data_IF_015558343415
#
_entry.id   IF_015558343415
#
_cell.length_a   1.000
_cell.length_b   1.000
_cell.length_c   1.000
_cell.angle_alpha   90.00
_cell.angle_beta   90.00
_cell.angle_gamma   90.00
#
_symmetry.space_group_name_H-M   'P 1'
#
loop_
_entity.id
_entity.type
_entity.pdbx_description
1 polymer ?
#
# COMPACT_ATOMS: atom_id res chain seq x y z
N UNK A 1 36.64 41.41 21.06
CA UNK A 1 35.67 40.19 21.90
C UNK A 1 34.84 39.60 20.46
N UNK A 2 35.61 38.92 19.89
CA UNK A 2 34.74 38.42 18.58
C UNK A 2 33.22 37.72 18.94
N UNK A 3 32.52 38.40 18.07
CA UNK A 3 31.22 37.95 18.45
C UNK A 3 30.63 36.48 17.94
N UNK A 4 30.18 35.89 18.92
CA UNK A 4 30.09 34.21 19.13
C UNK A 4 29.11 33.56 17.91
N UNK A 5 29.94 33.24 16.91
CA UNK A 5 29.22 32.93 15.65
C UNK A 5 27.95 31.40 16.34
N UNK A 6 27.01 31.82 15.57
CA UNK A 6 25.48 30.70 16.03
C UNK A 6 26.15 29.18 14.95
N UNK A 7 25.60 28.68 15.95
CA UNK A 7 25.62 27.01 15.05
C UNK A 7 23.94 26.72 14.41
N UNK A 8 23.03 27.63 14.83
CA UNK A 8 22.25 27.74 14.05
C UNK A 8 21.50 28.47 12.44
N UNK A 9 21.20 27.93 11.49
CA UNK A 9 20.65 29.06 10.59
C UNK A 9 19.47 29.85 10.99
N UNK A 10 18.92 30.69 9.96
CA UNK A 10 17.71 31.20 10.24
C UNK A 10 17.06 30.52 10.13
N UNK A 11 15.90 30.91 10.44
CA UNK A 11 14.39 30.08 10.31
C UNK A 11 13.99 29.95 8.76
N UNK A 12 13.79 31.01 8.68
CA UNK A 12 13.64 31.23 6.87
C UNK A 12 14.84 31.06 5.63
N UNK A 13 16.14 30.48 6.06
CA UNK A 13 16.81 30.15 5.59
C UNK A 13 16.40 29.57 4.20
N UNK A 14 15.55 28.71 4.02
CA UNK A 14 15.10 27.91 2.69
C UNK A 14 14.28 29.12 1.87
N UNK A 15 13.72 29.74 2.14
CA UNK A 15 13.05 30.82 1.50
C UNK A 15 14.10 31.85 1.27
N UNK A 16 15.07 32.11 1.55
CA UNK A 16 16.12 33.19 1.08
C UNK A 16 17.24 32.32 0.37
N UNK A 17 17.48 31.19 0.31
CA UNK A 17 18.37 30.62 -1.00
C UNK A 17 17.35 30.42 -1.90
N UNK A 18 16.18 30.04 -1.71
CA UNK A 18 15.28 30.18 -2.73
C UNK A 18 15.09 31.32 -3.68
N UNK A 19 15.06 32.26 -3.20
CA UNK A 19 15.56 33.78 -4.00
C UNK A 19 16.46 33.70 -4.93
N UNK A 20 17.54 32.69 -4.74
CA UNK A 20 18.66 33.30 -5.62
C UNK A 20 19.40 34.08 -5.38
N UNK A 21 19.46 35.18 -4.56
CA UNK A 21 19.89 36.24 -4.14
C UNK A 21 21.48 35.99 -3.14
N UNK A 22 22.56 35.62 -4.06
CA UNK A 22 23.74 35.35 -3.51
C UNK A 22 23.95 36.28 -1.94
N UNK A 23 23.76 37.60 -2.39
CA UNK A 23 23.78 38.63 -1.15
C UNK A 23 23.06 38.58 0.08
N UNK A 24 21.83 38.56 -0.53
CA UNK A 24 20.54 38.16 0.49
C UNK A 24 20.92 36.87 1.53
N UNK A 25 21.87 35.60 0.82
CA UNK A 25 22.26 34.59 1.53
C UNK A 25 23.26 35.21 2.38
N UNK A 26 24.29 35.39 2.01
CA UNK A 26 25.71 35.92 2.03
C UNK A 26 25.10 36.59 3.60
N UNK A 27 24.47 37.67 3.73
CA UNK A 27 23.92 38.28 4.85
C UNK A 27 23.12 37.77 5.81
N UNK A 28 22.55 37.03 5.63
CA UNK A 28 21.62 36.05 6.26
C UNK A 28 22.39 34.88 7.52
N UNK A 29 23.49 34.63 6.70
CA UNK A 29 24.69 33.31 7.54
C UNK A 29 25.86 34.27 7.87
N UNK A 30 26.13 35.03 7.89
CA UNK A 30 27.19 36.36 8.25
C UNK A 30 27.69 35.95 9.39
N UNK A 31 26.73 35.69 10.28
CA UNK A 31 27.54 35.77 12.21
C UNK A 31 27.03 33.54 11.90
N UNK A 32 26.61 33.36 11.18
CA UNK A 32 26.72 31.77 11.46
C UNK A 32 27.92 30.92 11.28
N UNK A 33 28.46 29.75 11.97
CA UNK A 33 29.47 28.67 11.79
C UNK A 33 29.43 27.73 10.91
N UNK A 34 30.77 27.81 9.82
CA UNK A 34 30.21 26.66 9.10
C UNK A 34 29.88 25.54 9.81
N UNK A 35 28.90 24.61 8.62
CA UNK A 35 27.65 23.26 9.46
C UNK A 35 26.61 23.96 10.34
N UNK A 36 26.72 25.24 10.52
CA UNK A 36 25.11 25.52 11.01
C UNK A 36 24.01 24.96 10.60
N UNK A 37 23.13 24.68 11.26
CA UNK A 37 21.99 23.69 10.92
C UNK A 37 20.50 24.42 11.25
N UNK A 38 19.47 24.07 10.36
CA UNK A 38 17.90 24.59 10.83
C UNK A 38 17.44 23.49 11.84
N UNK A 39 17.48 24.44 12.90
CA UNK A 39 17.19 23.75 13.97
C UNK A 39 15.31 23.17 14.26
N UNK A 40 14.97 24.15 13.37
CA UNK A 40 13.49 24.12 13.57
C UNK A 40 13.05 22.49 12.60
N UNK A 41 13.87 21.82 11.84
CA UNK A 41 13.63 20.56 11.07
C UNK A 41 14.15 19.47 11.77
N UNK A 42 13.56 18.44 11.58
CA UNK A 42 13.71 17.22 12.54
C UNK A 42 14.86 16.71 11.72
N UNK A 43 15.33 16.62 10.79
CA UNK A 43 16.08 16.53 9.70
C UNK A 43 17.52 17.01 9.99
N UNK A 44 17.62 18.27 10.61
CA UNK A 44 18.89 19.22 11.02
C UNK A 44 19.87 19.61 9.75
N UNK A 45 18.91 20.23 8.26
CA UNK A 45 20.18 20.24 7.13
C UNK A 45 20.60 21.38 7.59
N UNK A 46 21.80 21.34 6.85
CA UNK A 46 23.15 22.64 7.02
C UNK A 46 22.88 23.23 5.62
N UNK A 47 23.81 24.22 5.07
CA UNK A 47 23.46 24.84 3.97
C UNK A 47 23.76 24.02 2.60
N UNK A 48 24.17 23.54 2.94
CA UNK A 48 24.51 22.02 1.19
C UNK A 48 23.25 21.53 1.51
N UNK A 49 22.75 21.18 2.07
CA UNK A 49 21.18 20.23 1.84
C UNK A 49 19.89 21.08 1.15
N UNK A 50 20.16 22.42 1.02
CA UNK A 50 18.76 22.86 0.22
C UNK A 50 19.24 23.12 -0.81
N UNK A 51 18.02 23.05 -1.87
CA UNK A 51 18.65 23.16 -3.24
C UNK A 51 18.69 24.80 -3.75
N UNK A 52 19.39 24.92 -4.57
CA UNK A 52 20.47 26.49 -5.03
C UNK A 52 20.81 26.69 -6.35
N UNK A 53 21.23 27.55 -6.49
CA UNK A 53 22.03 27.84 -8.08
C UNK A 53 23.14 27.49 -8.01
N UNK A 54 23.85 27.50 -8.96
CA UNK A 54 24.93 26.91 -8.73
C UNK A 54 26.08 27.95 -8.13
N UNK A 55 25.69 29.51 -8.82
CA UNK A 55 26.35 30.28 -7.70
C UNK A 55 26.18 30.11 -6.77
N UNK A 56 25.13 29.88 -5.93
CA UNK A 56 24.77 30.15 -4.24
C UNK A 56 25.76 28.76 -4.04
N UNK A 57 25.74 27.45 -4.68
CA UNK A 57 26.43 26.47 -3.89
C UNK A 57 27.73 26.98 -3.72
N UNK A 58 28.21 27.74 -4.72
CA UNK A 58 29.71 28.02 -5.01
C UNK A 58 29.55 28.70 -3.87
N UNK A 59 29.25 29.83 -3.49
CA UNK A 59 29.34 30.50 -2.09
C UNK A 59 29.47 29.85 -1.42
N UNK A 60 28.38 28.68 -1.04
CA UNK A 60 28.62 27.84 -0.21
C UNK A 60 30.32 26.52 0.48
N UNK A 61 30.23 26.36 -0.95
CA UNK A 61 31.88 25.73 -0.67
C UNK A 61 32.98 26.98 -0.94
N UNK A 62 32.69 28.13 -1.11
CA UNK A 62 34.10 28.97 -1.02
C UNK A 62 33.84 29.55 0.88
N UNK A 63 32.65 29.43 0.91
CA UNK A 63 32.34 29.65 2.83
C UNK A 63 33.12 28.23 3.63
N UNK A 64 33.53 27.13 2.52
CA UNK A 64 33.92 26.24 3.66
C UNK A 64 33.11 25.14 4.06
N UNK A 65 31.91 25.39 3.56
CA UNK A 65 30.53 24.44 3.70
C UNK A 65 31.29 22.77 3.22
N UNK A 66 31.18 21.84 3.50
CA UNK A 66 31.46 20.60 2.97
C UNK A 66 30.26 19.94 1.70
N UNK A 67 30.24 19.55 1.12
CA UNK A 67 29.51 19.24 -0.37
C UNK A 67 29.03 17.55 0.34
N UNK A 68 29.71 17.38 1.08
CA UNK A 68 29.28 15.79 1.42
C UNK A 68 28.82 15.94 2.79
N UNK A 69 28.30 17.33 3.31
CA UNK A 69 27.96 17.28 5.04
C UNK A 69 26.51 16.37 4.93
N UNK A 70 26.73 15.65 6.61
CA UNK A 70 25.45 14.88 6.40
C UNK A 70 24.46 15.90 7.29
N UNK A 71 23.55 15.42 7.32
CA UNK A 71 22.10 15.72 8.10
C UNK A 71 22.29 14.97 9.62
N UNK A 72 21.36 14.91 10.32
CA UNK A 72 20.86 13.96 11.12
C UNK A 72 20.69 12.71 11.07
N UNK A 73 20.39 12.15 9.76
CA UNK A 73 19.78 10.79 9.30
C UNK A 73 20.99 10.57 8.61
N UNK A 74 22.28 10.91 8.51
CA UNK A 74 23.29 10.56 7.64
C UNK A 74 23.10 10.90 6.36
N UNK A 75 21.82 11.51 5.90
CA UNK A 75 21.85 11.87 4.46
C UNK A 75 22.84 12.88 4.01
N UNK A 76 23.14 13.44 2.58
CA UNK A 76 24.13 14.11 1.92
C UNK A 76 23.28 14.83 1.12
N UNK A 77 23.70 16.38 0.67
CA UNK A 77 23.23 17.18 -0.08
C UNK A 77 22.72 16.22 -1.33
N UNK A 78 23.17 15.35 -1.97
CA UNK A 78 22.89 14.82 -3.48
C UNK A 78 21.13 13.81 -2.46
N UNK A 79 21.46 12.82 -1.81
CA UNK A 79 20.06 12.43 -0.95
C UNK A 79 18.96 13.46 -1.39
N UNK A 80 19.33 14.84 -0.70
CA UNK A 80 18.30 15.93 -0.51
C UNK A 80 17.63 16.54 -1.77
N UNK A 81 19.03 16.44 -2.74
CA UNK A 81 18.56 16.75 -3.92
C UNK A 81 17.63 15.92 -4.71
N UNK A 82 17.40 14.71 -4.62
CA UNK A 82 16.93 13.53 -5.26
C UNK A 82 15.46 13.11 -4.84
N UNK A 83 15.25 13.16 -3.27
CA UNK A 83 14.23 13.18 -2.41
C UNK A 83 13.62 14.26 -3.09
N UNK A 84 13.89 15.73 -3.27
CA UNK A 84 13.24 16.83 -3.55
C UNK A 84 12.69 17.29 -4.84
N UNK A 85 13.19 16.36 -6.03
CA UNK A 85 13.28 16.32 -7.16
C UNK A 85 14.00 17.45 -7.64
N UNK A 86 14.81 17.65 -7.21
CA UNK A 86 15.83 18.30 -7.75
C UNK A 86 17.37 17.39 -8.45
N UNK A 87 16.67 16.85 -9.12
CA UNK A 87 17.72 15.51 -9.55
C UNK A 87 18.86 16.43 -10.75
N UNK A 88 18.55 17.46 -11.55
CA UNK A 88 19.30 17.95 -12.13
C UNK A 88 20.43 19.17 -11.73
N UNK A 89 20.46 19.59 -10.29
CA UNK A 89 21.63 19.90 -9.59
C UNK A 89 22.53 18.58 -9.15
N UNK A 90 22.28 17.26 -9.57
CA UNK A 90 23.46 16.52 -9.04
C UNK A 90 24.58 16.53 -9.72
N UNK A 91 24.65 16.20 -10.87
CA UNK A 91 26.14 16.51 -11.68
C UNK A 91 27.02 17.74 -11.29
N UNK A 92 26.19 18.84 -11.08
CA UNK A 92 27.13 19.83 -10.77
C UNK A 92 27.95 19.45 -9.13
N UNK A 93 26.64 19.07 -8.19
CA UNK A 93 27.54 18.20 -6.94
C UNK A 93 28.45 17.64 -6.91
N UNK A 94 28.57 16.14 -7.90
CA UNK A 94 29.26 15.79 -8.40
C UNK A 94 30.41 16.05 -8.83
N UNK A 95 30.73 17.25 -9.70
CA UNK A 95 31.90 17.42 -10.22
C UNK A 95 32.29 18.65 -9.13
N UNK A 96 31.87 18.69 -7.94
CA UNK A 96 32.91 19.43 -7.21
C UNK A 96 33.18 18.59 -5.63
N UNK A 97 33.24 16.87 -6.12
CA UNK A 97 33.33 15.88 -5.12
C UNK A 97 32.19 15.77 -4.40
N UNK A 98 31.06 16.30 -4.74
CA UNK A 98 29.68 14.77 -4.34
C UNK A 98 29.81 13.54 -4.14
N UNK A 99 29.88 12.88 -3.40
CA UNK A 99 29.84 10.99 -3.38
C UNK A 99 28.92 10.85 -3.35
N UNK A 100 27.91 10.02 -4.68
CA UNK A 100 27.03 9.84 -5.27
C UNK A 100 26.42 8.25 -4.95
N UNK A 101 27.63 7.86 -4.04
CA UNK A 101 27.20 6.30 -3.11
C UNK A 101 27.61 6.45 -1.57
N UNK A 102 27.00 7.73 -0.95
CA UNK A 102 27.69 8.20 0.01
C UNK A 102 25.93 7.22 0.63
N UNK A 103 25.83 6.56 1.95
CA UNK A 103 25.07 5.69 2.56
C UNK A 103 24.57 6.85 3.47
N UNK A 104 22.50 6.68 3.99
CA UNK A 104 22.23 7.33 4.65
C UNK A 104 22.49 6.32 6.37
N UNK A 105 21.67 6.54 7.40
CA UNK A 105 21.33 5.23 8.44
C UNK A 105 20.89 4.50 8.65
N UNK A 106 20.43 4.18 6.80
CA UNK A 106 19.85 2.80 6.73
C UNK A 106 20.04 1.97 5.16
N UNK A 107 21.48 2.84 5.19
CA UNK A 107 22.48 1.97 4.00
C UNK A 107 21.72 2.29 2.78
N UNK A 108 20.68 3.58 2.70
CA UNK A 108 20.58 3.84 1.62
C UNK A 108 21.22 4.79 0.56
N UNK A 109 21.73 4.69 -0.41
CA UNK A 109 22.43 5.42 -1.63
C UNK A 109 21.18 6.47 -2.29
N UNK A 110 21.47 7.46 -2.74
CA UNK A 110 20.77 8.85 -3.32
C UNK A 110 19.80 7.44 -4.18
N UNK A 111 19.94 6.85 -5.17
CA UNK A 111 19.37 5.90 -5.93
C UNK A 111 18.34 5.52 -5.20
N UNK A 112 18.41 5.15 -4.07
CA UNK A 112 16.96 4.49 -3.49
C UNK A 112 15.97 5.25 -3.27
N UNK A 113 16.23 6.57 -3.02
CA UNK A 113 15.28 7.88 -3.11
C UNK A 113 14.68 8.22 -4.61
N UNK A 114 15.39 7.83 -5.45
CA UNK A 114 14.66 8.03 -6.95
C UNK A 114 13.89 6.89 -7.10
N UNK A 115 14.16 5.44 -6.91
CA UNK A 115 13.57 4.12 -7.01
C UNK A 115 12.18 4.30 -6.15
N UNK A 116 12.24 5.01 -5.23
CA UNK A 116 11.46 5.07 -4.14
C UNK A 116 10.03 5.82 -4.57
N UNK A 117 10.56 6.69 -5.48
CA UNK A 117 9.82 8.01 -6.33
C UNK A 117 8.98 7.14 -8.19
N UNK A 118 9.67 6.15 -7.85
CA UNK A 118 9.48 5.42 -8.98
C UNK A 118 10.12 6.49 -10.71
N UNK A 119 11.37 7.43 -10.32
CA UNK A 119 11.29 8.26 -11.45
C UNK A 119 12.53 7.42 -12.25
N UNK A 120 11.83 6.63 -13.41
CA UNK A 120 13.05 6.15 -14.05
C UNK A 120 14.24 7.26 -14.59
N UNK A 121 13.95 8.01 -15.04
CA UNK A 121 14.80 9.37 -15.65
C UNK A 121 15.80 9.61 -14.79
N UNK A 122 15.70 10.17 -13.52
CA UNK A 122 16.21 10.39 -12.43
C UNK A 122 17.09 9.08 -12.06
N UNK A 123 16.46 7.93 -11.93
CA UNK A 123 17.43 6.40 -11.70
C UNK A 123 18.48 6.18 -13.25
N UNK A 124 18.00 6.55 -14.58
CA UNK A 124 18.72 6.36 -15.52
C UNK A 124 19.45 7.68 -15.42
N UNK A 125 19.80 8.51 -14.85
CA UNK A 125 20.72 9.86 -14.71
C UNK A 125 21.72 9.21 -13.63
N UNK A 126 21.25 9.08 -12.55
CA UNK A 126 22.29 8.52 -11.28
C UNK A 126 23.13 7.54 -11.54
N UNK A 127 22.63 6.77 -12.08
CA UNK A 127 23.71 5.46 -13.26
C UNK A 127 24.70 6.17 -14.13
N UNK A 128 24.18 6.95 -14.81
CA UNK A 128 25.04 7.55 -15.62
C UNK A 128 26.09 8.14 -14.95
N UNK A 129 26.15 8.90 -13.91
CA UNK A 129 26.74 9.22 -13.14
C UNK A 129 27.49 8.54 -11.98
N UNK A 130 27.57 7.30 -12.30
CA UNK A 130 27.83 6.95 -11.17
C UNK A 130 27.91 5.90 -10.13
N UNK A 131 26.27 5.98 -10.22
CA UNK A 131 25.48 5.45 -8.82
C UNK A 131 26.09 4.18 -9.00
N UNK A 132 26.13 3.25 -7.97
CA UNK A 132 26.13 1.46 -7.50
C UNK A 132 24.43 1.15 -7.55
N UNK A 133 24.51 0.58 -8.93
CA UNK A 133 23.32 -0.24 -8.79
C UNK A 133 22.76 -1.54 -8.07
N UNK A 134 24.36 -2.15 -7.36
CA UNK A 134 24.52 -3.25 -6.90
C UNK A 134 23.92 -2.97 -5.18
N UNK A 135 23.89 -1.20 -4.96
CA UNK A 135 23.80 -1.50 -3.64
C UNK A 135 22.73 -1.73 -3.22
N UNK A 136 22.77 -2.11 -1.54
CA UNK A 136 22.04 -2.95 -0.64
C UNK A 136 21.47 -2.07 0.24
N UNK A 137 19.99 -1.57 0.93
CA UNK A 137 19.56 -0.95 1.71
C UNK A 137 19.36 -2.08 2.91
N UNK A 138 19.43 -1.62 4.37
CA UNK A 138 19.41 -2.16 5.48
C UNK A 138 17.83 -1.81 5.87
N UNK A 139 16.87 -2.84 6.45
CA UNK A 139 15.77 -2.74 6.57
C UNK A 139 15.69 -2.84 7.46
N UNK A 140 16.30 -3.38 8.40
CA UNK A 140 16.45 -4.10 9.74
C UNK A 140 16.08 -5.31 10.25
N UNK A 141 14.41 -5.33 10.33
CA UNK A 141 13.82 -6.71 10.87
C UNK A 141 13.73 -7.51 9.08
N UNK A 142 13.87 -7.20 8.49
CA UNK A 142 13.56 -7.59 7.20
C UNK A 142 14.70 -7.66 6.30
N UNK A 143 15.98 -7.70 7.30
CA UNK A 143 17.25 -8.03 5.83
C UNK A 143 17.71 -6.83 4.74
N UNK A 144 18.59 -6.96 4.53
CA UNK A 144 18.99 -6.37 3.15
C UNK A 144 17.82 -6.21 1.88
N UNK A 145 17.85 -4.83 1.40
CA UNK A 145 16.86 -4.92 -0.01
C UNK A 145 17.95 -4.73 -0.73
N UNK A 146 17.78 -5.68 -2.31
CA UNK A 146 18.44 -4.87 -3.30
C UNK A 146 17.21 -3.69 -4.24
N UNK A 147 18.06 -2.85 -4.86
CA UNK A 147 17.23 -1.67 -5.69
C UNK A 147 15.55 -2.29 -6.21
N UNK A 148 16.10 -3.77 -7.18
CA UNK A 148 14.57 -4.01 -7.59
C UNK A 148 13.41 -5.00 -6.22
N UNK A 149 14.00 -5.37 -5.32
CA UNK A 149 13.55 -5.59 -4.34
C UNK A 149 12.57 -4.48 -3.64
N UNK A 150 13.67 -3.63 -3.43
CA UNK A 150 12.99 -2.22 -2.96
C UNK A 150 11.85 -1.32 -3.23
N UNK A 151 12.41 -1.83 -5.46
CA UNK A 151 11.20 -0.92 -5.98
C UNK A 151 10.12 -1.67 -6.19
N UNK A 152 9.24 -3.03 -5.27
CA UNK A 152 8.43 -3.71 -6.15
C UNK A 152 8.09 -3.90 -4.53
N UNK A 153 8.63 -3.50 -3.60
CA UNK A 153 8.16 -3.52 -1.22
C UNK A 153 6.77 -3.03 -1.02
N UNK A 154 5.83 -3.02 -0.91
CA UNK A 154 4.56 -2.49 -0.32
C UNK A 154 3.83 -1.50 -2.09
N UNK A 155 4.33 -2.19 -2.93
CA UNK A 155 3.24 -1.73 -4.09
C UNK A 155 2.29 -2.09 -4.32
N UNK A 156 1.42 -1.85 -5.03
CA UNK A 156 0.21 -1.85 -5.44
C UNK A 156 -0.01 -2.21 -7.30
N UNK A 157 -1.01 -2.78 -7.56
CA UNK A 157 -1.77 -2.68 -9.31
C UNK A 157 -1.46 -1.53 -9.87
N UNK A 158 -1.83 -0.64 -9.34
CA UNK A 158 -1.73 0.82 -9.84
C UNK A 158 -0.28 1.43 -9.87
N UNK A 159 0.96 0.91 -9.50
CA UNK A 159 2.16 1.52 -9.56
C UNK A 159 2.64 0.56 -10.72
N UNK A 160 1.96 -0.44 -11.28
CA UNK A 160 2.72 -1.61 -12.02
C UNK A 160 3.32 -1.03 -13.39
N UNK A 161 2.72 0.11 -13.94
CA UNK A 161 3.13 0.77 -15.33
C UNK A 161 4.83 1.40 -14.93
N UNK A 162 4.39 2.09 -14.10
CA UNK A 162 5.79 3.00 -13.77
C UNK A 162 6.85 1.99 -13.01
N UNK A 163 6.41 0.85 -12.35
CA UNK A 163 7.44 -0.23 -11.60
C UNK A 163 7.95 -0.95 -12.74
N UNK A 164 7.45 -1.09 -14.01
CA UNK A 164 8.11 -1.88 -14.91
C UNK A 164 9.11 -1.10 -16.07
N UNK A 165 8.64 0.36 -15.87
CA UNK A 165 9.96 1.37 -16.21
C UNK A 165 11.33 1.03 -15.49
N UNK A 166 10.78 1.38 -13.96
CA UNK A 166 11.85 1.40 -13.29
C UNK A 166 12.44 -0.44 -13.31
N UNK A 167 12.15 -1.30 -13.04
CA UNK A 167 12.86 -2.55 -13.59
C UNK A 167 13.53 -2.62 -14.65
N UNK A 168 12.72 -2.23 -16.04
CA UNK A 168 13.86 -2.20 -17.05
C UNK A 168 15.12 -1.36 -16.96
N UNK A 169 15.23 -0.02 -16.48
CA UNK A 169 15.99 0.25 -16.63
C UNK A 169 17.20 0.17 -15.69
N UNK A 170 17.05 -0.22 -14.35
CA UNK A 170 17.75 -1.19 -13.50
C UNK A 170 18.09 -2.17 -13.92
N UNK A 171 17.25 -3.01 -14.63
CA UNK A 171 17.75 -4.79 -15.17
C UNK A 171 19.30 -4.19 -16.52
N UNK A 172 18.47 -3.16 -17.19
CA UNK A 172 19.54 -2.75 -18.11
C UNK A 172 20.76 -2.04 -18.02
N UNK A 173 20.66 -1.85 -16.76
CA UNK A 173 21.98 -1.32 -16.18
C UNK A 173 23.18 -2.50 -15.15
N UNK A 174 22.51 -3.84 -15.19
CA UNK A 174 22.87 -5.18 -14.51
C UNK A 174 22.58 -5.15 -13.34
N UNK A 175 21.41 -4.11 -12.54
CA UNK A 175 20.45 -4.87 -11.15
C UNK A 175 20.70 -6.22 -10.78
N UNK A 176 20.79 -6.47 -9.60
CA UNK A 176 20.50 -8.28 -9.68
C UNK A 176 19.22 -8.28 -8.32
N UNK A 177 18.47 -9.56 -9.30
CA UNK A 177 17.60 -9.74 -8.53
C UNK A 177 17.62 -10.30 -6.98
N UNK A 178 16.92 -9.61 -5.98
CA UNK A 178 17.09 -10.50 -5.13
C UNK A 178 16.55 -11.93 -4.43
N UNK A 179 15.85 -11.70 -4.91
CA UNK A 179 14.54 -13.29 -4.47
C UNK A 179 13.37 -12.39 -3.96
N UNK A 180 13.10 -11.71 -3.10
CA UNK A 180 11.75 -10.71 -2.36
C UNK A 180 10.75 -10.63 -3.63
N UNK A 181 11.06 -9.97 -4.70
CA UNK A 181 10.48 -9.54 -5.81
C UNK A 181 9.11 -10.37 -6.06
N UNK A 182 9.16 -11.77 -6.21
CA UNK A 182 8.55 -12.84 -6.38
C UNK A 182 7.13 -12.78 -5.06
N UNK A 183 7.29 -12.63 -3.98
CA UNK A 183 6.12 -11.90 -2.89
C UNK A 183 5.32 -10.99 -3.12
N UNK A 184 6.67 -9.54 -3.50
CA UNK A 184 5.30 -8.37 -3.84
C UNK A 184 4.66 -8.88 -5.19
N UNK A 185 5.17 -9.84 -6.27
CA UNK A 185 4.27 -9.74 -6.90
C UNK A 185 3.23 -10.67 -6.98
N UNK A 186 3.47 -11.45 -6.26
CA UNK A 186 2.75 -12.67 -5.92
C UNK A 186 1.27 -11.77 -5.44
N UNK A 187 1.43 -10.26 -4.31
CA UNK A 187 0.53 -9.89 -3.41
C UNK A 187 -0.16 -8.41 -4.85
N UNK A 188 0.80 -8.11 -4.90
CA UNK A 188 0.42 -7.17 -6.57
C UNK A 188 -0.95 -8.17 -7.22
N UNK A 189 -0.23 -9.35 -8.18
CA UNK A 189 -1.63 -10.21 -8.74
C UNK A 189 -2.72 -11.20 -8.01
N UNK A 190 -2.85 -11.31 -6.91
CA UNK A 190 -3.93 -11.40 -6.11
C UNK A 190 -4.64 -9.88 -5.50
N UNK A 191 -4.39 -8.61 -5.28
CA UNK A 191 -5.30 -7.51 -6.14
C UNK A 191 -5.77 -7.47 -6.88
N UNK A 192 -4.81 -7.44 -8.09
CA UNK A 192 -5.83 -7.94 -9.74
C UNK A 192 -7.13 -9.12 -9.64
N UNK A 193 -6.62 -10.07 -9.45
CA UNK A 193 -7.77 -11.28 -9.24
C UNK A 193 -8.50 -10.47 -8.19
N UNK A 194 -8.53 -10.18 -7.61
CA UNK A 194 -10.20 -9.35 -6.16
C UNK A 194 -10.61 -8.53 -7.08
N UNK A 195 -9.77 -7.16 -7.69
CA UNK A 195 -10.34 -5.93 -8.75
C UNK A 195 -11.16 -6.32 -9.83
N UNK A 196 -10.49 -7.85 -10.26
CA UNK A 196 -11.20 -8.19 -11.48
C UNK A 196 -12.70 -8.85 -11.05
N UNK A 197 -12.57 -9.94 -9.94
CA UNK A 197 -13.71 -10.17 -9.21
C UNK A 197 -14.74 -9.51 -8.65
N UNK A 198 -14.33 -8.59 -8.05
CA UNK A 198 -15.75 -7.58 -7.24
C UNK A 198 -15.89 -6.34 -7.94
N UNK A 199 -14.97 -6.56 -8.76
CA UNK A 199 -14.81 -4.88 -9.24
C UNK A 199 -14.58 -3.71 -8.99
N UNK A 200 -14.08 -2.73 -9.65
CA UNK A 200 -13.13 -1.60 -9.52
C UNK A 200 -13.48 -0.38 -10.06
N UNK A 201 -13.88 0.78 -9.24
CA UNK A 201 -13.70 2.31 -9.95
C UNK A 201 -12.59 2.85 -11.02
N UNK A 202 -11.69 2.30 -10.95
CA UNK A 202 -11.13 2.87 -11.87
C UNK A 202 -11.13 2.71 -13.26
N UNK A 203 -10.52 3.94 -14.01
CA UNK A 203 -10.57 3.87 -15.17
C UNK A 203 -10.11 2.67 -15.79
N UNK A 204 -11.21 2.08 -17.08
CA UNK A 204 -10.86 0.88 -17.68
C UNK A 204 -9.00 0.89 -18.27
N UNK A 205 -9.36 1.87 -18.80
CA UNK A 205 -8.12 2.09 -19.57
C UNK A 205 -6.45 2.28 -18.98
N UNK A 206 -6.41 2.39 -17.90
CA UNK A 206 -5.53 2.66 -16.56
C UNK A 206 -5.61 1.35 -15.60
N UNK A 207 -6.72 0.59 -15.60
CA UNK A 207 -6.82 -0.70 -15.22
C UNK A 207 -6.06 -1.63 -16.20
N UNK A 208 -6.95 -1.99 -17.37
CA UNK A 208 -5.91 -2.28 -18.34
C UNK A 208 -4.35 -2.22 -18.20
N UNK A 209 -4.30 -0.91 -18.44
CA UNK A 209 -2.76 -1.04 -19.02
C UNK A 209 -1.41 -1.70 -17.25
N UNK A 210 -2.37 -1.49 -16.58
CA UNK A 210 -1.68 -1.88 -15.37
C UNK A 210 -1.45 -3.11 -14.95
N UNK A 211 -2.32 -4.20 -15.63
CA UNK A 211 -2.94 -5.57 -15.61
C UNK A 211 -1.41 -6.00 -16.31
N UNK A 212 -1.56 -5.66 -17.73
CA UNK A 212 -0.72 -5.59 -18.77
C UNK A 212 0.74 -5.22 -18.24
N UNK A 213 1.04 -4.28 -17.63
CA UNK A 213 2.44 -4.24 -16.87
C UNK A 213 2.92 -5.39 -15.87
N UNK A 214 2.03 -5.89 -15.30
CA UNK A 214 2.13 -6.51 -13.96
C UNK A 214 1.95 -7.93 -14.72
N UNK A 215 1.51 -8.23 -15.82
CA UNK A 215 2.05 -9.37 -16.57
C UNK A 215 3.74 -9.77 -16.58
N UNK A 216 3.98 -8.55 -17.74
CA UNK A 216 5.18 -8.27 -17.73
C UNK A 216 6.33 -8.63 -16.99
N UNK A 217 6.01 -8.01 -16.10
CA UNK A 217 7.04 -7.60 -13.99
C UNK A 217 6.76 -9.31 -14.21
N UNK A 218 5.81 -9.72 -13.62
CA UNK A 218 5.53 -11.24 -13.63
C UNK A 218 6.23 -11.97 -14.21
N UNK A 219 6.67 -12.25 -15.61
CA UNK A 219 7.21 -12.94 -16.59
C UNK A 219 8.77 -12.50 -16.43
N UNK A 220 9.06 -10.89 -16.34
CA UNK A 220 10.78 -11.03 -15.72
C UNK A 220 11.10 -11.85 -14.77
N UNK A 221 10.27 -11.99 -13.64
CA UNK A 221 10.70 -12.24 -12.41
C UNK A 221 10.14 -13.96 -12.55
N UNK A 222 9.80 -14.47 -13.71
CA UNK A 222 8.94 -16.17 -12.92
C UNK A 222 8.15 -16.66 -12.53
N UNK A 223 7.12 -15.42 -12.10
CA UNK A 223 5.69 -15.49 -11.45
C UNK A 223 4.62 -15.77 -12.26
N UNK A 224 3.84 -17.23 -11.93
CA UNK A 224 2.88 -17.36 -12.42
C UNK A 224 1.20 -16.90 -12.14
N UNK A 225 0.91 -16.26 -12.81
CA UNK A 225 -0.10 -15.31 -12.82
C UNK A 225 -1.34 -15.59 -12.11
N UNK A 226 -1.99 -15.40 -10.90
CA UNK A 226 -3.54 -16.48 -10.65
C UNK A 226 -4.64 -16.10 -11.60
N UNK A 227 -5.54 -17.22 -12.08
CA UNK A 227 -6.47 -16.90 -12.80
C UNK A 227 -7.58 -16.52 -11.87
N UNK A 228 -8.18 -15.02 -12.28
CA UNK A 228 -9.20 -14.33 -11.73
C UNK A 228 -10.43 -15.49 -11.30
N UNK A 229 -10.56 -15.76 -9.80
CA UNK A 229 -11.85 -16.27 -9.82
C UNK A 229 -13.36 -15.23 -10.72
N UNK A 230 -13.63 -16.14 -11.25
CA UNK A 230 -15.40 -15.54 -12.33
C UNK A 230 -16.24 -15.69 -11.45
N UNK A 231 -16.32 -14.22 -10.78
CA UNK A 231 -17.54 -14.23 -9.83
C UNK A 231 -19.01 -14.63 -10.94
N UNK A 232 -19.12 -15.50 -9.96
CA UNK A 232 -20.36 -16.63 -10.55
C UNK A 232 -21.65 -15.94 -10.80
N UNK A 233 -22.67 -16.17 -12.45
CA UNK A 233 -23.57 -15.31 -12.91
C UNK A 233 -24.71 -15.89 -12.36
N UNK A 234 -25.83 -15.24 -11.93
CA UNK A 234 -26.98 -15.77 -11.78
C UNK A 234 -27.27 -16.51 -13.12
N UNK A 235 -27.86 -17.80 -12.69
CA UNK A 235 -28.11 -18.77 -13.50
C UNK A 235 -27.06 -20.34 -12.99
N UNK A 236 -25.69 -19.75 -12.93
CA UNK A 236 -24.59 -20.67 -12.71
C UNK A 236 -24.82 -21.27 -11.38
N UNK A 237 -24.36 -22.61 -11.32
CA UNK A 237 -24.37 -23.26 -9.78
C UNK A 237 -22.96 -23.37 -8.89
N UNK A 238 -23.14 -22.75 -7.97
CA UNK A 238 -22.34 -23.12 -7.07
C UNK A 238 -21.43 -24.62 -6.59
N UNK A 239 -20.48 -24.74 -6.53
CA UNK A 239 -20.02 -26.21 -6.37
C UNK A 239 -19.50 -25.50 -4.54
N UNK A 240 -19.65 -27.06 -3.74
CA UNK A 240 -19.28 -26.98 -2.30
C UNK A 240 -18.16 -27.52 -1.94
N UNK A 241 -17.10 -27.59 -1.67
CA UNK A 241 -16.37 -28.77 -1.07
C UNK A 241 -16.74 -29.37 0.52
N UNK A 242 -17.77 -30.34 0.17
CA UNK A 242 -17.94 -30.86 1.00
C UNK A 242 -17.27 -31.61 2.05
N UNK A 243 -16.03 -31.67 1.93
CA UNK A 243 -15.01 -32.46 2.78
C UNK A 243 -14.17 -31.02 3.62
N UNK A 244 -14.45 -29.66 3.40
CA UNK A 244 -14.06 -28.79 4.20
C UNK A 244 -14.82 -28.55 5.34
N UNK A 245 -14.23 -28.41 6.42
CA UNK A 245 -15.22 -27.51 7.56
C UNK A 245 -16.27 -26.12 7.03
N UNK A 246 -17.01 -26.27 7.82
CA UNK A 246 -18.23 -25.53 7.61
C UNK A 246 -17.96 -24.10 7.27
N UNK A 247 -16.80 -23.05 8.13
CA UNK A 247 -16.08 -22.38 8.39
C UNK A 247 -15.46 -21.96 7.11
N UNK A 248 -14.63 -22.66 6.41
CA UNK A 248 -14.03 -22.91 5.31
C UNK A 248 -14.67 -23.01 3.90
N UNK A 249 -16.01 -23.93 4.17
CA UNK A 249 -16.41 -23.93 3.36
C UNK A 249 -17.18 -22.31 3.13
N UNK A 250 -17.70 -21.79 4.08
CA UNK A 250 -18.05 -20.20 4.23
C UNK A 250 -17.41 -19.73 3.23
N UNK A 251 -15.93 -19.02 4.07
CA UNK A 251 -15.10 -18.51 3.38
C UNK A 251 -15.32 -18.93 1.72
N UNK A 252 -15.57 -20.16 1.32
CA UNK A 252 -15.43 -20.26 -0.11
C UNK A 252 -16.48 -19.85 -0.70
N UNK A 253 -17.44 -20.04 -0.16
CA UNK A 253 -19.34 -19.13 -0.49
C UNK A 253 -18.62 -17.94 -0.58
N UNK A 254 -17.96 -16.89 0.53
CA UNK A 254 -17.75 -15.30 1.03
C UNK A 254 -17.05 -15.09 -0.57
N UNK A 255 -16.10 -15.80 -0.90
CA UNK A 255 -15.02 -15.32 -2.08
C UNK A 255 -15.54 -15.82 -3.19
N UNK A 256 -16.60 -16.44 -4.11
CA UNK A 256 -17.00 -16.82 -5.09
C UNK A 256 -18.53 -15.61 -5.13
N UNK A 257 -19.47 -15.53 -4.05
CA UNK A 257 -20.69 -14.92 -4.12
C UNK A 257 -20.63 -13.24 -3.33
N UNK A 258 -19.33 -12.84 -2.58
CA UNK A 258 -19.58 -11.65 -2.19
C UNK A 258 -18.59 -10.89 -3.06
N UNK A 259 -19.79 -9.44 -3.28
CA UNK A 259 -18.50 -8.19 -4.11
C UNK A 259 -17.91 -7.82 -2.90
N UNK A 260 -16.65 -6.85 -3.15
CA UNK A 260 -16.30 -5.98 -2.40
C UNK A 260 -16.59 -5.02 -1.58
N UNK A 261 -17.87 -4.47 -2.26
CA UNK A 261 -18.56 -3.66 -2.27
C UNK A 261 -20.37 -3.30 -2.46
N UNK A 262 -21.00 -3.09 -1.85
CA UNK A 262 -22.96 -3.37 -2.03
C UNK A 262 -23.57 -4.65 -1.84
N UNK A 263 -24.52 -4.40 -2.23
CA UNK A 263 -25.22 -5.85 -2.56
C UNK A 263 -24.79 -6.95 -3.66
N UNK A 264 -25.17 -8.13 -2.82
CA UNK A 264 -24.64 -9.19 -3.81
C UNK A 264 -25.69 -10.07 -5.12
N UNK A 265 -25.39 -10.19 -6.31
CA UNK A 265 -26.32 -9.65 -7.43
C UNK A 265 -27.03 -11.33 -7.53
N UNK A 266 -27.14 -12.23 -6.31
CA UNK A 266 -27.16 -13.41 -5.94
C UNK A 266 -28.09 -13.35 -4.74
N UNK A 267 -29.48 -14.37 -4.50
CA UNK A 267 -30.20 -14.13 -3.06
C UNK A 267 -28.84 -15.28 -2.40
N UNK A 268 -28.42 -16.40 -3.31
CA UNK A 268 -27.17 -16.94 -2.27
C UNK A 268 -25.93 -16.35 -1.83
N UNK A 269 -25.34 -15.46 -2.70
CA UNK A 269 -24.79 -14.44 -2.06
C UNK A 269 -24.77 -13.24 -0.86
N UNK A 270 -26.29 -12.38 -1.14
CA UNK A 270 -26.59 -11.97 -0.49
C UNK A 270 -27.25 -12.35 0.82
N UNK A 271 -26.88 -14.28 1.12
CA UNK A 271 -27.29 -14.86 2.47
C UNK A 271 -25.78 -14.85 3.06
N UNK A 272 -25.15 -15.11 2.18
CA UNK A 272 -23.20 -15.58 2.59
C UNK A 272 -23.40 -13.95 3.36
N UNK A 273 -23.37 -13.06 2.09
CA UNK A 273 -23.19 -11.31 2.60
C UNK A 273 -23.80 -10.85 4.09
N UNK A 274 -25.09 -11.07 4.56
CA UNK A 274 -25.40 -10.78 5.37
C UNK A 274 -24.78 -11.60 6.84
N UNK A 275 -24.66 -12.87 6.57
CA UNK A 275 -24.36 -14.08 7.49
C UNK A 275 -22.93 -13.20 7.91
N UNK A 276 -22.11 -12.79 6.47
CA UNK A 276 -20.34 -12.62 7.34
C UNK A 276 -20.72 -11.15 8.05
N UNK A 277 -21.49 -10.55 7.39
CA UNK A 277 -21.18 -8.86 8.09
C UNK A 277 -21.73 -8.80 9.83
N UNK A 278 -22.60 -9.54 9.76
CA UNK A 278 -23.13 -10.31 11.16
C UNK A 278 -22.25 -10.59 12.14
N UNK A 279 -21.50 -11.60 11.64
CA UNK A 279 -20.29 -11.98 12.50
C UNK A 279 -19.15 -11.15 12.45
N UNK A 280 -18.71 -10.26 11.16
CA UNK A 280 -17.62 -9.35 11.48
C UNK A 280 -17.86 -8.09 12.01
N UNK A 281 -19.09 -8.03 12.90
CA UNK A 281 -19.66 -6.94 13.62
C UNK A 281 -19.80 -7.22 14.78
N UNK A 282 -19.66 -8.58 15.29
CA UNK A 282 -20.33 -9.01 16.43
C UNK A 282 -18.25 -9.61 17.09
N UNK A 283 -17.80 -10.41 16.04
CA UNK A 283 -16.26 -11.05 16.41
C UNK A 283 -15.19 -9.59 16.47
N UNK A 284 -15.51 -8.90 15.37
CA UNK A 284 -14.02 -8.05 15.11
C UNK A 284 -14.08 -6.83 15.90
N UNK A 285 -15.23 -6.30 15.71
CA UNK A 285 -16.38 -5.12 16.10
C UNK A 285 -16.99 -5.10 17.56
N UNK A 286 -16.84 -5.90 18.42
CA UNK A 286 -17.57 -6.06 19.98
C UNK A 286 -19.11 -5.98 19.64
N UNK A 287 -19.84 -5.98 18.83
CA UNK A 287 -20.98 -4.94 18.62
C UNK A 287 -21.42 -3.96 18.89
N UNK A 288 -20.58 -3.07 18.88
CA UNK A 288 -20.10 -1.44 19.22
C UNK A 288 -21.01 -0.89 18.04
N UNK A 289 -21.50 -1.26 17.04
CA UNK A 289 -22.23 -0.78 15.63
C UNK A 289 -23.71 -1.11 15.39
N UNK A 290 -24.17 -2.30 16.89
CA UNK A 290 -25.22 -2.97 16.58
C UNK A 290 -26.56 -1.63 16.81
N UNK A 291 -26.89 -2.01 15.64
CA UNK A 291 -28.68 -0.81 15.17
C UNK A 291 -29.20 -1.41 14.70
N UNK A 292 -30.82 -0.57 14.55
CA UNK A 292 -31.97 -1.45 13.97
C UNK A 292 -31.74 -2.12 12.72
N UNK A 293 -30.27 -1.49 11.97
CA UNK A 293 -29.58 -1.83 10.40
C UNK A 293 -29.78 -3.14 10.69
N UNK A 294 -28.53 -3.23 11.56
CA UNK A 294 -28.18 -4.77 11.68
C UNK A 294 -29.13 -5.53 12.23
N UNK A 295 -30.28 -5.68 13.23
CA UNK A 295 -31.21 -6.48 13.37
C UNK A 295 -32.32 -6.34 11.72
N UNK A 296 -32.72 -5.50 10.98
CA UNK A 296 -33.01 -6.01 9.80
C UNK A 296 -32.58 -6.87 8.58
N UNK A 297 -31.50 -6.93 8.70
CA UNK A 297 -30.27 -7.69 7.86
C UNK A 297 -30.26 -8.91 8.44
N UNK A 298 -30.54 -9.05 9.62
CA UNK A 298 -31.00 -10.45 10.37
C UNK A 298 -32.44 -11.21 9.53
N UNK A 299 -33.20 -9.94 10.04
CA UNK A 299 -34.47 -10.65 9.53
C UNK A 299 -34.61 -10.75 8.05
N UNK A 300 -33.82 -10.07 6.80
CA UNK A 300 -33.56 -10.07 5.66
C UNK A 300 -32.86 -11.43 5.33
N UNK A 301 -32.01 -11.98 6.20
CA UNK A 301 -31.12 -13.18 6.06
C UNK A 301 -32.21 -14.27 6.31
N UNK A 302 -32.91 -14.11 7.33
CA UNK A 302 -34.31 -15.48 8.02
C UNK A 302 -35.11 -15.30 6.27
N UNK A 303 -35.91 -14.11 5.85
CA UNK A 303 -36.16 -14.41 4.48
C UNK A 303 -36.38 -14.92 3.48
N UNK A 304 -34.41 -14.62 2.92
CA UNK A 304 -33.73 -15.58 2.56
C UNK A 304 -33.94 -17.02 2.55
N UNK A 305 -33.29 -17.23 3.32
CA UNK A 305 -33.24 -18.48 3.60
C UNK A 305 -34.27 -19.60 3.58
N UNK A 306 -35.42 -19.06 3.85
CA UNK A 306 -36.64 -19.36 3.58
C UNK A 306 -37.50 -19.75 2.06
N UNK A 307 -37.07 -19.16 1.47
CA UNK A 307 -37.07 -19.14 0.26
C UNK A 307 -37.01 -19.89 -0.44
N UNK A 308 -37.07 -20.05 -2.11
CA UNK A 308 -36.37 -20.99 -3.14
C UNK A 308 -36.96 -22.86 -1.76
N UNK A 309 -35.89 -23.81 -2.54
CA UNK A 309 -35.92 -24.81 -1.62
C UNK A 309 -35.50 -24.63 0.35
N UNK A 310 -36.72 -24.49 0.94
CA UNK A 310 -36.22 -24.06 1.92
C UNK A 310 -35.39 -25.06 2.57
N UNK A 311 -34.72 -24.59 4.15
CA UNK A 311 -33.94 -25.12 5.25
C UNK A 311 -35.40 -26.52 5.73
N UNK A 312 -34.79 -27.42 6.27
CA UNK A 312 -35.21 -28.42 7.10
C UNK A 312 -35.87 -28.01 8.51
N UNK A 313 -37.09 -28.53 8.98
CA UNK A 313 -37.36 -27.69 9.98
C UNK A 313 -37.28 -27.91 11.66
N UNK A 314 -35.84 -28.47 11.55
CA UNK A 314 -35.19 -28.74 12.61
C UNK A 314 -33.96 -27.19 12.74
N UNK A 315 -34.13 -26.76 11.17
CA UNK A 315 -32.68 -25.67 10.63
C UNK A 315 -33.70 -24.19 11.19
N UNK A 316 -34.92 -24.84 10.45
CA UNK A 316 -35.86 -23.34 10.26
C UNK A 316 -35.85 -23.31 11.94
N UNK A 317 -36.30 -23.86 12.62
CA UNK A 317 -36.24 -24.11 14.75
C UNK A 317 -34.76 -23.09 14.77
N UNK A 318 -34.01 -23.29 14.61
CA UNK A 318 -32.72 -23.05 14.82
C UNK A 318 -32.56 -21.39 14.57
N UNK A 319 -32.87 -21.26 13.12
CA UNK A 319 -32.75 -19.60 12.47
C UNK A 319 -33.88 -19.02 13.75
N UNK A 320 -35.07 -19.28 13.98
CA UNK A 320 -36.10 -18.76 14.74
C UNK A 320 -35.00 -18.18 16.10
N UNK A 321 -34.69 -19.04 16.79
CA UNK A 321 -33.92 -18.73 18.09
C UNK A 321 -32.71 -17.54 17.95
N UNK A 322 -32.26 -18.04 16.69
CA UNK A 322 -30.59 -16.74 15.99
C UNK A 322 -30.95 -15.71 16.04
N UNK A 323 -32.25 -15.69 15.18
CA UNK A 323 -32.72 -14.22 14.77
C UNK A 323 -33.30 -13.82 16.66
N UNK A 324 -34.10 -14.34 17.16
CA UNK A 324 -34.24 -13.75 18.53
C UNK A 324 -33.38 -13.08 19.13
N UNK A 325 -32.15 -13.51 19.74
CA UNK A 325 -31.03 -13.31 19.76
C UNK A 325 -30.17 -12.22 19.61
N UNK A 326 -30.22 -12.08 18.02
CA UNK A 326 -29.94 -10.74 16.91
C UNK A 326 -30.68 -9.67 17.21
N UNK A 327 -32.02 -9.46 18.32
CA UNK A 327 -32.62 -8.23 18.27
C UNK A 327 -31.81 -6.97 19.18
N UNK A 328 -31.95 -5.63 18.82
CA UNK A 328 -30.70 -4.89 18.78
C UNK A 328 -31.27 -4.83 20.50
N UNK A 329 -31.98 -5.08 21.12
CA UNK A 329 -32.08 -5.48 23.05
C UNK A 329 -31.76 -6.30 23.63
N UNK A 330 -31.86 -7.40 22.29
CA UNK A 330 -30.94 -9.06 23.06
C UNK A 330 -29.28 -8.91 22.74
N UNK A 331 -28.61 -8.44 21.65
CA UNK A 331 -27.13 -8.24 21.64
C UNK A 331 -27.16 -7.24 22.59
N UNK A 332 -27.38 -6.41 23.19
CA UNK A 332 -26.66 -5.85 24.39
C UNK A 332 -27.01 -6.38 25.72
N UNK A 333 -28.08 -7.52 26.20
CA UNK A 333 -28.22 -7.86 27.58
C UNK A 333 -27.48 -9.10 26.98
N UNK A 334 -27.00 -9.79 26.09
CA UNK A 334 -26.26 -11.17 25.96
C UNK A 334 -25.58 -11.48 25.20
N UNK A 335 -24.14 -11.03 24.92
CA UNK A 335 -23.78 -10.27 23.62
C UNK A 335 -22.97 -12.15 23.40
N UNK A 336 -22.49 -12.33 24.51
CA UNK A 336 -22.39 -14.13 23.90
C UNK A 336 -23.19 -15.41 23.24
N UNK A 337 -24.48 -14.99 23.63
CA UNK A 337 -25.66 -15.77 22.65
C UNK A 337 -25.77 -14.93 21.18
N UNK A 338 -25.66 -13.90 21.43
CA UNK A 338 -25.99 -13.21 19.67
C UNK A 338 -24.38 -13.71 18.81
N UNK A 339 -22.86 -13.55 19.65
CA UNK A 339 -22.08 -14.72 18.61
C UNK A 339 -22.58 -16.07 18.18
N UNK A 340 -23.05 -16.53 19.33
CA UNK A 340 -23.74 -17.93 18.86
C UNK A 340 -24.68 -18.10 17.97
N UNK A 341 -25.48 -17.23 17.77
CA UNK A 341 -26.18 -17.00 17.10
C UNK A 341 -25.90 -16.56 15.60
N UNK A 342 -24.94 -15.90 15.00
CA UNK A 342 -23.85 -15.36 14.35
C UNK A 342 -23.48 -17.08 13.67
N UNK A 343 -23.13 -17.64 14.34
CA UNK A 343 -21.89 -19.28 14.09
C UNK A 343 -23.56 -19.79 13.18
N UNK A 344 -24.83 -19.58 14.13
CA UNK A 344 -26.01 -20.48 13.16
C UNK A 344 -26.12 -19.77 11.88
N UNK A 345 -25.98 -18.48 11.89
CA UNK A 345 -26.03 -18.14 10.59
C UNK A 345 -25.29 -18.15 9.59
N UNK A 346 -24.04 -18.30 9.68
CA UNK A 346 -22.97 -18.84 8.87
C UNK A 346 -23.05 -20.13 8.64
N UNK A 347 -23.26 -20.98 9.50
CA UNK A 347 -23.63 -22.61 9.36
C UNK A 347 -24.94 -22.96 8.24
N UNK A 348 -25.95 -22.52 8.39
CA UNK A 348 -27.31 -21.92 7.29
C UNK A 348 -27.25 -21.32 6.38
N UNK A 349 -26.45 -20.56 6.25
CA UNK A 349 -25.76 -20.18 4.37
C UNK A 349 -25.44 -21.22 3.94
N UNK A 350 -24.41 -21.73 4.52
CA UNK A 350 -23.54 -22.97 3.76
C UNK A 350 -25.19 -23.90 2.97
N UNK A 351 -25.28 -24.09 4.09
CA UNK A 351 -26.66 -25.70 4.13
C UNK A 351 -27.77 -24.82 3.00
N UNK A 352 -27.91 -23.97 3.38
CA UNK A 352 -29.28 -23.32 2.30
C UNK A 352 -28.56 -23.02 1.01
N UNK A 353 -27.00 -23.09 0.56
CA UNK A 353 -26.80 -22.45 -0.66
C UNK A 353 -26.87 -23.74 -0.97
N UNK A 354 -25.98 -24.92 -0.28
CA UNK A 354 -26.22 -26.16 -1.15
C UNK A 354 -27.13 -26.54 -1.31
N UNK A 355 -28.51 -26.79 -0.26
CA UNK A 355 -29.53 -27.03 -1.30
C UNK A 355 -30.20 -25.83 -2.77
N UNK A 356 -29.57 -24.58 -2.76
CA UNK A 356 -30.09 -23.89 -3.67
C UNK A 356 -28.85 -23.18 -4.97
N UNK A 357 -28.35 -24.86 -5.49
CA UNK A 357 -26.62 -24.28 -5.54
C UNK A 357 -26.90 -23.66 -7.03
N UNK A 358 -27.89 -23.21 -7.63
CA UNK A 358 -27.96 -22.43 -8.52
C UNK A 358 -28.30 -21.08 -8.21
N UNK A 359 -27.59 -20.01 -9.20
CA UNK A 359 -28.13 -18.56 -8.72
C UNK A 359 -28.86 -18.29 -8.89
N UNK A 360 -29.80 -17.15 -8.22
CA UNK A 360 -31.11 -16.97 -8.03
C UNK A 360 -31.04 -15.50 -8.42
N UNK A 361 -31.19 -14.19 -9.03
CA UNK A 361 -31.04 -12.79 -8.78
C UNK A 361 -31.92 -12.74 -7.47
N UNK A 362 -30.85 -11.61 -6.60
CA UNK A 362 -31.29 -10.63 -5.85
C UNK A 362 -32.15 -9.96 -6.29
N UNK A 363 -33.75 -10.04 -5.68
CA UNK A 363 -34.52 -8.64 -6.23
C UNK A 363 -34.01 -7.47 -5.31
N UNK A 364 -34.12 -6.29 -6.44
CA UNK A 364 -33.38 -5.45 -5.93
C UNK A 364 -33.78 -4.67 -4.65
#
# INVERSE_FOLDING_TARGET
>A
MGARMRKTLPEDIEQIIASGDVEAVAWAVKNCQVGAYLRTDAYKPQLMHFPASQEITEFFLQRGEDINSLDRYQCTPIHWRVRGGHSEQVPFLISRGGNINACDYADRTALFAAVAHLASDDIEQLIKLGADVHAQANSGLYGNYTLTEYALAGRRLFDARKLLEVIRVLLAHGARPGGKEQDSLRGMDAQRCRLITHGHNADPAVFEANVEALAQLCEIFGVEQAVPHQALQVGQRVEIDCSLKVEDQFRQLWEQLVPSSGRARSLQGEAVRIAGRISHELYDNGGLNWDRGFTALAKRFGRIVTSQVALADDDVARLGQALGCLKTRAVATNYAEAMQASDVLTQLAVRWVGLNPVLVAASA
#
